data_IF_067476468086
#
_entry.id   IF_067476468086
#
_cell.length_a   1.000
_cell.length_b   1.000
_cell.length_c   1.000
_cell.angle_alpha   90.00
_cell.angle_beta   90.00
_cell.angle_gamma   90.00
#
_symmetry.space_group_name_H-M   'P 1'
#
loop_
_entity.id
_entity.type
_entity.pdbx_description
1 polymer ?
#
# COMPACT_ATOMS: atom_id res chain seq x y z
N UNK A 1 33.01 21.22 58.22
CA UNK A 1 33.21 21.93 57.18
C UNK A 1 32.40 20.97 55.98
N UNK A 2 31.10 21.45 56.09
CA UNK A 2 30.31 20.84 55.41
C UNK A 2 30.28 21.61 54.21
N UNK A 3 30.21 20.86 52.78
CA UNK A 3 30.14 21.44 51.47
C UNK A 3 29.09 21.52 51.13
N UNK A 4 28.38 22.29 50.27
CA UNK A 4 27.08 22.31 50.09
C UNK A 4 27.12 22.70 48.51
N UNK A 5 26.65 21.45 48.02
CA UNK A 5 26.38 21.12 46.33
C UNK A 5 24.86 21.74 45.91
N UNK A 6 25.17 23.24 45.68
CA UNK A 6 24.44 23.56 45.11
C UNK A 6 23.53 23.04 43.59
N UNK A 7 22.66 22.24 43.55
CA UNK A 7 22.85 21.95 41.83
C UNK A 7 22.48 23.17 40.97
N UNK A 8 23.28 23.27 40.12
CA UNK A 8 22.38 25.15 39.45
C UNK A 8 21.56 23.99 38.45
N UNK A 9 20.11 24.32 38.38
CA UNK A 9 19.17 24.59 37.63
C UNK A 9 20.07 24.66 35.77
N UNK A 10 20.04 24.12 34.93
CA UNK A 10 20.93 24.44 33.53
C UNK A 10 19.74 25.98 33.04
N UNK A 11 20.41 26.87 32.72
CA UNK A 11 19.43 27.98 32.21
C UNK A 11 18.67 27.44 31.13
N UNK A 12 17.66 27.70 31.06
CA UNK A 12 16.56 27.51 29.79
C UNK A 12 16.50 28.53 28.81
N UNK A 13 16.85 28.00 27.56
CA UNK A 13 17.49 28.29 26.60
C UNK A 13 16.16 29.36 25.93
N UNK A 14 16.86 30.63 25.81
CA UNK A 14 16.13 32.03 25.74
C UNK A 14 15.15 31.89 23.83
N UNK A 15 15.91 30.81 23.06
CA UNK A 15 15.26 30.28 21.85
C UNK A 15 14.16 29.50 21.73
N UNK A 16 14.05 28.50 23.02
CA UNK A 16 12.99 28.04 23.47
C UNK A 16 11.99 28.91 24.24
N UNK A 17 12.17 29.70 24.67
CA UNK A 17 11.08 30.42 25.63
C UNK A 17 10.55 31.27 24.22
N UNK A 18 11.18 32.02 23.24
CA UNK A 18 10.34 32.54 22.82
C UNK A 18 9.78 31.56 21.56
N UNK A 19 10.36 30.56 20.92
CA UNK A 19 9.41 29.91 20.76
C UNK A 19 8.40 28.90 21.20
N UNK A 20 7.94 28.67 22.52
CA UNK A 20 6.79 28.59 23.28
C UNK A 20 5.86 29.41 23.70
N UNK A 21 6.62 30.33 23.74
CA UNK A 21 5.54 31.88 23.93
C UNK A 21 4.72 32.07 22.37
N UNK A 22 4.97 32.22 21.22
CA UNK A 22 4.88 32.18 19.62
C UNK A 22 3.83 31.06 19.85
N UNK A 23 3.84 29.66 20.19
CA UNK A 23 3.10 28.80 20.11
C UNK A 23 1.93 28.70 21.18
N UNK A 24 2.12 29.53 22.34
CA UNK A 24 0.85 29.72 23.04
C UNK A 24 -0.29 30.78 22.80
N UNK A 25 0.33 31.86 22.03
CA UNK A 25 -0.79 33.08 21.56
C UNK A 25 -1.43 32.25 20.40
N UNK A 26 -1.61 30.57 19.92
CA UNK A 26 -1.91 30.33 19.06
C UNK A 26 -2.73 29.28 19.64
N UNK A 27 -3.32 29.02 20.43
CA UNK A 27 -3.89 27.68 21.13
C UNK A 27 -5.39 27.77 20.85
N UNK A 28 -6.12 26.58 20.48
CA UNK A 28 -7.27 26.85 19.91
C UNK A 28 -8.26 26.04 21.03
N UNK A 29 -9.50 26.13 21.49
CA UNK A 29 -10.25 25.03 22.19
C UNK A 29 -10.54 24.06 21.12
N UNK A 30 -10.29 22.53 21.71
CA UNK A 30 -11.14 21.28 20.70
C UNK A 30 -11.87 21.71 20.98
N UNK A 31 -12.59 21.24 19.66
CA UNK A 31 -14.20 21.62 18.72
C UNK A 31 -14.57 20.03 19.94
N UNK A 32 -16.08 20.07 19.80
CA UNK A 32 -16.56 19.48 20.91
C UNK A 32 -17.91 19.14 20.24
N UNK A 33 -18.09 19.70 19.24
CA UNK A 33 -19.37 19.15 18.66
C UNK A 33 -18.67 18.17 17.21
N UNK A 34 -19.20 17.32 16.84
CA UNK A 34 -19.71 16.24 15.29
C UNK A 34 -19.30 16.94 14.34
N UNK A 35 -20.40 17.79 14.30
CA UNK A 35 -19.55 18.81 12.61
C UNK A 35 -18.37 19.77 12.70
N UNK A 36 -17.89 20.77 13.90
CA UNK A 36 -16.82 20.73 13.88
C UNK A 36 -15.51 20.12 14.33
N UNK A 37 -15.25 19.05 14.53
CA UNK A 37 -14.91 17.96 14.37
C UNK A 37 -14.59 17.40 12.96
N UNK A 38 -15.22 16.78 12.13
CA UNK A 38 -15.57 16.95 11.31
C UNK A 38 -15.06 17.81 9.67
N UNK A 39 -15.11 19.13 10.23
CA UNK A 39 -14.20 20.35 9.52
C UNK A 39 -12.74 20.40 10.01
N UNK A 40 -12.03 19.49 10.68
CA UNK A 40 -11.00 19.33 11.35
C UNK A 40 -10.14 18.25 10.76
N UNK A 41 -11.07 17.01 10.21
CA UNK A 41 -10.69 15.94 9.74
C UNK A 41 -9.70 16.33 8.38
N UNK A 42 -8.69 15.71 8.18
CA UNK A 42 -8.19 15.63 6.75
C UNK A 42 -6.90 15.07 6.97
N UNK A 43 -5.57 14.95 7.80
CA UNK A 43 -4.30 14.36 7.72
C UNK A 43 -4.97 12.33 7.40
N UNK A 44 -5.89 12.01 8.01
CA UNK A 44 -6.23 10.60 8.13
C UNK A 44 -6.87 10.33 6.62
N UNK A 45 -7.66 11.94 5.93
CA UNK A 45 -8.54 11.16 4.47
C UNK A 45 -7.15 11.28 3.44
N UNK A 46 -6.17 11.87 3.36
CA UNK A 46 -4.99 11.98 3.03
C UNK A 46 -3.58 10.79 2.77
N UNK A 47 -3.90 10.51 4.00
CA UNK A 47 -3.20 8.94 4.04
C UNK A 47 -4.22 7.58 3.51
N UNK A 48 -5.09 7.91 3.89
CA UNK A 48 -6.55 6.73 3.10
C UNK A 48 -5.92 7.05 1.49
N UNK A 49 -6.16 8.55 1.00
CA UNK A 49 -6.31 8.85 -1.08
C UNK A 49 -4.54 8.20 -1.07
N UNK A 50 -3.62 8.43 -0.76
CA UNK A 50 -2.19 7.41 -0.60
C UNK A 50 -2.31 6.01 -1.01
N UNK A 51 -3.03 5.41 0.12
CA UNK A 51 -3.18 3.84 0.52
C UNK A 51 -4.35 3.40 -0.80
N UNK A 52 -5.24 4.14 -1.07
CA UNK A 52 -6.14 3.41 -2.07
C UNK A 52 -5.57 3.62 -2.83
N UNK A 53 -4.62 4.28 -3.99
CA UNK A 53 -4.01 4.32 -4.99
C UNK A 53 -2.89 3.82 -5.25
N UNK A 54 -2.46 2.97 -3.91
CA UNK A 54 -0.81 2.38 -4.02
C UNK A 54 -1.02 1.21 -4.51
N UNK A 55 0.26 0.17 -5.25
CA UNK A 55 0.75 -1.08 -5.43
C UNK A 55 -0.21 -1.94 -4.55
N UNK A 56 -0.99 -1.50 -3.50
CA UNK A 56 -1.85 -2.46 -2.24
C UNK A 56 -3.04 -3.39 -3.18
N UNK A 57 -3.00 -2.35 -3.71
CA UNK A 57 -4.61 -2.89 -4.76
C UNK A 57 -4.29 -4.45 -5.53
N UNK A 58 -2.91 -4.35 -6.31
CA UNK A 58 -2.59 -5.39 -6.73
C UNK A 58 -2.26 -6.64 -5.77
N UNK A 59 -1.77 -6.27 -4.78
CA UNK A 59 -1.10 -7.68 -4.32
C UNK A 59 -2.56 -7.96 -3.49
N UNK A 60 -3.17 -7.19 -2.62
CA UNK A 60 -4.92 -7.95 -1.93
C UNK A 60 -5.47 -8.18 -3.09
N UNK A 61 -5.88 -7.65 -4.32
CA UNK A 61 -6.29 -8.94 -5.18
C UNK A 61 -6.15 -10.05 -5.70
N UNK A 62 -4.16 -10.09 -5.94
CA UNK A 62 -3.74 -11.10 -6.03
C UNK A 62 -4.00 -12.31 -5.10
N UNK A 63 -4.12 -11.76 -3.24
CA UNK A 63 -4.34 -12.59 -2.56
C UNK A 63 -5.62 -12.81 -2.47
N UNK A 64 -6.42 -12.48 -2.93
CA UNK A 64 -7.80 -12.72 -3.00
C UNK A 64 -8.04 -13.69 -3.60
N UNK A 65 -7.73 -13.49 -5.21
CA UNK A 65 -7.31 -14.74 -6.01
C UNK A 65 -6.88 -16.28 -5.56
N UNK A 66 -5.68 -15.82 -4.73
CA UNK A 66 -4.80 -17.51 -4.51
C UNK A 66 -5.45 -17.94 -3.35
N UNK A 67 -6.25 -17.31 -2.14
CA UNK A 67 -6.45 -17.61 -1.03
C UNK A 67 -8.39 -17.38 -0.61
N UNK A 68 -8.95 -16.98 -1.61
CA UNK A 68 -10.16 -16.63 -1.58
C UNK A 68 -10.78 -15.72 -0.24
N UNK A 69 -11.27 -16.08 0.40
CA UNK A 69 -12.25 -15.11 1.37
C UNK A 69 -11.22 -15.26 2.66
N UNK A 70 -10.84 -17.03 2.96
CA UNK A 70 -10.16 -17.24 3.92
C UNK A 70 -9.03 -16.58 5.07
N UNK A 71 -8.56 -15.91 3.95
CA UNK A 71 -7.33 -14.52 4.71
C UNK A 71 -7.89 -13.59 4.90
N UNK A 72 -9.27 -13.29 4.75
CA UNK A 72 -10.40 -12.17 5.05
C UNK A 72 -9.45 -10.90 6.83
N UNK A 73 -9.47 -12.12 7.73
CA UNK A 73 -9.26 -12.23 8.69
C UNK A 73 -8.06 -11.53 9.09
N UNK A 74 -7.06 -11.89 8.40
CA UNK A 74 -5.77 -11.37 8.60
C UNK A 74 -5.44 -10.25 8.47
N UNK A 75 -6.11 -9.76 6.61
CA UNK A 75 -6.69 -7.91 6.35
C UNK A 75 -6.93 -7.23 7.57
N UNK A 76 -7.61 -7.66 8.26
CA UNK A 76 -8.59 -7.11 9.47
C UNK A 76 -8.00 -6.81 10.58
N UNK A 77 -7.08 -7.97 10.95
CA UNK A 77 -6.28 -7.56 12.27
C UNK A 77 -5.22 -6.47 11.75
N UNK A 78 -4.36 -6.97 10.47
CA UNK A 78 -3.76 -5.43 9.97
C UNK A 78 -4.38 -3.86 10.03
N UNK A 79 -5.37 -3.93 9.69
CA UNK A 79 -6.14 -2.65 9.15
C UNK A 79 -6.04 -2.67 11.29
N UNK A 80 -6.74 -2.76 11.72
CA UNK A 80 -6.93 -2.74 12.97
C UNK A 80 -5.66 -2.69 13.97
N UNK A 81 -4.25 -3.39 13.71
CA UNK A 81 -3.31 -2.97 14.41
C UNK A 81 -2.65 -2.08 14.13
N UNK A 82 -2.57 -1.23 12.47
CA UNK A 82 -1.80 -0.18 12.17
C UNK A 82 -2.93 1.02 13.15
N UNK A 83 -4.00 1.15 12.72
CA UNK A 83 -4.90 2.04 13.68
C UNK A 83 -3.94 2.74 14.94
N UNK A 84 -3.73 1.42 15.89
CA UNK A 84 -3.69 1.71 17.38
C UNK A 84 -2.35 2.07 17.22
N UNK A 85 -0.98 1.40 15.99
CA UNK A 85 0.01 2.13 16.68
C UNK A 85 0.02 3.54 15.57
N UNK A 86 -0.77 3.53 15.02
CA UNK A 86 -1.24 5.11 14.31
C UNK A 86 -1.06 6.16 15.25
N UNK A 87 -2.64 5.76 16.12
CA UNK A 87 -2.54 6.61 17.07
C UNK A 87 -1.85 6.54 18.06
N UNK A 88 -1.15 5.95 18.69
CA UNK A 88 -0.36 5.63 19.61
C UNK A 88 1.41 7.05 19.25
N UNK A 89 1.45 6.95 18.15
CA UNK A 89 2.46 7.83 17.37
C UNK A 89 2.18 9.35 17.57
N UNK A 90 0.53 9.30 16.72
CA UNK A 90 -0.18 10.03 16.75
C UNK A 90 -0.06 11.45 18.06
N UNK A 91 -0.72 10.40 19.28
CA UNK A 91 -0.18 10.41 20.37
C UNK A 91 0.67 11.73 20.99
N UNK A 92 2.09 10.66 21.11
CA UNK A 92 2.83 10.98 21.55
C UNK A 92 3.90 12.22 20.33
N UNK A 93 3.42 12.64 18.94
CA UNK A 93 3.76 13.52 18.26
C UNK A 93 3.11 14.60 18.25
N UNK A 94 2.04 14.69 18.84
CA UNK A 94 1.18 15.94 19.42
C UNK A 94 1.71 16.60 21.06
N UNK A 95 1.49 15.62 21.71
CA UNK A 95 1.79 15.76 22.84
C UNK A 95 3.27 16.94 23.10
N UNK A 96 4.54 16.07 22.07
CA UNK A 96 5.69 17.08 22.36
C UNK A 96 6.24 17.68 21.19
N UNK A 97 5.16 17.54 19.90
CA UNK A 97 5.30 18.99 19.12
C UNK A 97 6.31 18.46 18.16
N UNK A 98 6.87 17.43 18.06
CA UNK A 98 7.95 16.70 17.45
C UNK A 98 7.61 15.64 16.30
N UNK A 99 8.26 15.40 15.44
CA UNK A 99 8.23 14.17 14.15
C UNK A 99 8.88 12.76 14.93
N UNK A 100 8.20 11.63 14.62
CA UNK A 100 8.20 10.33 14.80
C UNK A 100 9.81 10.30 14.71
N UNK A 101 9.99 10.57 13.88
CA UNK A 101 11.64 10.49 13.18
C UNK A 101 12.39 11.05 14.05
N UNK A 102 12.09 12.58 14.80
CA UNK A 102 12.94 12.97 16.00
C UNK A 102 12.96 12.01 16.94
N UNK A 103 11.94 11.95 17.42
CA UNK A 103 11.91 11.12 18.73
C UNK A 103 12.08 9.54 18.27
N UNK A 104 12.12 8.52 17.20
CA UNK A 104 12.88 7.64 16.67
C UNK A 104 14.53 7.61 17.01
N UNK A 105 14.99 9.04 16.38
CA UNK A 105 16.75 9.40 16.88
C UNK A 105 16.64 9.50 17.89
N UNK A 106 16.11 9.68 19.49
CA UNK A 106 16.59 9.60 20.62
C UNK A 106 16.26 8.68 21.39
N UNK A 107 15.89 7.50 20.75
CA UNK A 107 16.16 5.80 21.25
C UNK A 107 17.50 5.42 21.70
N UNK A 108 17.60 4.62 22.71
CA UNK A 108 18.71 3.99 23.14
C UNK A 108 19.50 3.46 22.38
N UNK A 109 20.10 2.99 21.00
CA UNK A 109 20.27 2.24 20.56
C UNK A 109 21.94 1.86 19.21
N UNK A 110 22.15 1.49 18.60
CA UNK A 110 23.28 2.11 17.80
C UNK A 110 23.07 3.31 17.04
N UNK A 111 24.42 4.13 17.10
CA UNK A 111 24.57 5.44 16.18
C UNK A 111 25.23 5.29 15.19
N UNK A 112 25.03 5.89 13.71
CA UNK A 112 25.88 6.00 12.54
C UNK A 112 26.11 7.52 12.38
N UNK A 113 27.28 8.01 12.42
CA UNK A 113 27.37 9.03 12.47
C UNK A 113 26.42 10.09 13.03
N UNK A 114 25.79 9.86 14.16
CA UNK A 114 25.03 10.80 14.59
C UNK A 114 23.16 10.24 14.58
N UNK A 115 23.50 9.73 13.78
CA UNK A 115 22.03 9.29 13.13
C UNK A 115 21.18 7.65 13.70
N UNK A 116 20.28 7.68 15.02
CA UNK A 116 19.92 5.83 14.82
C UNK A 116 19.78 5.44 13.93
N UNK A 117 19.95 3.89 14.21
CA UNK A 117 20.36 2.64 13.26
C UNK A 117 18.52 2.60 12.56
N UNK A 118 17.50 3.09 13.18
CA UNK A 118 16.04 2.79 12.89
C UNK A 118 15.81 3.60 12.18
N UNK A 119 16.18 5.13 12.18
CA UNK A 119 16.22 6.33 10.85
C UNK A 119 16.97 5.67 10.09
N UNK A 120 17.84 4.99 10.10
CA UNK A 120 19.08 4.84 8.90
C UNK A 120 17.91 3.77 8.30
N UNK A 121 17.60 2.79 8.45
CA UNK A 121 16.89 1.84 8.23
C UNK A 121 15.35 2.19 7.40
N UNK A 122 15.25 3.19 8.22
CA UNK A 122 14.21 3.62 7.49
C UNK A 122 14.20 4.96 6.29
N UNK A 123 15.33 6.04 6.39
CA UNK A 123 16.23 5.97 5.21
C UNK A 123 16.09 5.17 4.03
N UNK A 124 16.75 4.52 4.20
CA UNK A 124 16.99 3.38 3.70
C UNK A 124 16.09 2.71 2.42
N UNK A 125 15.39 2.52 3.38
CA UNK A 125 13.41 1.95 2.50
C UNK A 125 13.13 2.96 2.25
N UNK A 126 13.07 4.86 2.43
CA UNK A 126 12.70 5.26 1.62
C UNK A 126 13.26 5.35 0.46
N UNK A 127 14.52 5.05 -0.10
CA UNK A 127 15.16 5.08 -1.13
C UNK A 127 14.55 3.94 -1.79
N UNK A 128 14.25 2.51 -1.39
CA UNK A 128 13.91 1.67 -1.91
C UNK A 128 12.11 1.83 -2.89
N UNK A 129 11.08 2.94 -1.81
CA UNK A 129 10.06 3.32 -2.32
C UNK A 129 10.08 4.10 -3.59
N UNK A 130 11.29 4.30 -3.73
CA UNK A 130 11.35 5.18 -5.57
C UNK A 130 11.05 3.89 -6.46
N UNK A 131 11.62 2.59 -6.30
CA UNK A 131 11.31 1.50 -6.77
C UNK A 131 9.66 1.27 -7.25
N UNK A 132 9.34 1.19 -5.94
CA UNK A 132 7.64 1.00 -6.01
C UNK A 132 7.04 1.98 -6.32
N UNK A 133 7.05 3.35 -6.39
CA UNK A 133 6.46 4.12 -7.09
C UNK A 133 6.57 3.95 -8.61
N UNK A 134 7.79 3.92 -9.17
CA UNK A 134 8.26 3.12 -10.68
C UNK A 134 7.28 2.22 -11.08
N UNK A 135 6.93 1.42 -9.82
CA UNK A 135 6.41 0.15 -9.91
C UNK A 135 4.74 0.21 -10.68
N UNK A 136 4.25 1.43 -9.99
CA UNK A 136 2.95 1.98 -9.67
C UNK A 136 2.88 2.65 -11.65
N UNK A 137 3.97 3.58 -11.62
CA UNK A 137 3.54 4.04 -13.03
C UNK A 137 3.31 3.53 -13.68
N UNK A 138 4.56 2.08 -13.84
CA UNK A 138 4.59 1.11 -14.92
C UNK A 138 3.33 0.47 -15.20
N UNK A 139 2.59 -0.25 -13.84
CA UNK A 139 0.92 -0.90 -14.00
C UNK A 139 -0.09 -0.30 -14.32
N UNK A 140 0.23 1.17 -13.99
CA UNK A 140 -1.00 2.03 -14.86
C UNK A 140 -1.00 2.21 -16.19
N UNK A 141 0.58 2.55 -16.95
CA UNK A 141 1.15 2.57 -18.30
C UNK A 141 0.50 1.11 -18.76
N UNK A 142 1.11 -0.14 -17.89
CA UNK A 142 0.47 -1.43 -18.75
C UNK A 142 -1.49 -1.27 -18.96
N UNK A 143 -1.73 -0.98 -17.20
CA UNK A 143 -2.93 -0.97 -17.31
C UNK A 143 -3.79 0.20 -18.62
N UNK A 144 -3.54 0.87 -18.73
CA UNK A 144 -3.45 2.24 -20.00
C UNK A 144 -3.08 1.08 -21.34
N UNK A 145 -2.55 0.81 -21.61
CA UNK A 145 -2.07 -0.18 -22.95
C UNK A 145 -2.97 -1.14 -22.89
N UNK A 146 -3.62 -1.81 -22.02
CA UNK A 146 -4.90 -2.52 -22.49
C UNK A 146 -5.97 -2.13 -22.94
N UNK A 147 -6.72 -1.31 -21.96
CA UNK A 147 -8.16 -0.30 -22.31
C UNK A 147 -7.85 0.40 -23.70
N UNK A 148 -6.62 1.28 -23.80
CA UNK A 148 -6.74 2.33 -24.72
C UNK A 148 -5.09 1.93 -25.72
N UNK A 149 -4.94 0.81 -26.44
CA UNK A 149 -4.08 0.86 -27.17
C UNK A 149 -3.34 2.03 -28.22
N UNK A 150 -2.26 2.14 -28.44
CA UNK A 150 -1.62 3.09 -29.24
C UNK A 150 -0.99 2.77 -30.47
N UNK A 151 -0.61 1.36 -30.02
CA UNK A 151 0.03 0.24 -31.07
C UNK A 151 -0.73 -1.09 -31.07
N UNK A 152 -0.83 -1.20 -29.79
CA UNK A 152 -1.25 -2.29 -29.96
C UNK A 152 -0.77 -3.70 -29.62
N UNK A 153 0.47 -3.25 -29.94
CA UNK A 153 1.57 -4.55 -29.06
C UNK A 153 1.74 -5.02 -28.13
N UNK A 154 1.02 -4.39 -26.97
CA UNK A 154 0.88 -4.86 -26.01
C UNK A 154 -0.26 -5.94 -25.85
N UNK A 155 -1.21 -5.45 -26.15
CA UNK A 155 -2.27 -6.46 -26.26
C UNK A 155 -1.76 -7.72 -27.26
N UNK A 156 -0.79 -7.73 -28.35
CA UNK A 156 -1.19 -8.83 -28.82
C UNK A 156 0.46 -9.38 -27.89
N UNK A 157 0.98 -8.91 -27.37
CA UNK A 157 2.12 -9.24 -26.44
C UNK A 157 1.15 -10.55 -25.32
N UNK A 158 0.34 -9.82 -24.54
CA UNK A 158 -1.00 -10.59 -23.82
C UNK A 158 -1.14 -12.12 -24.14
N UNK A 159 -1.73 -11.96 -25.38
CA UNK A 159 -2.12 -13.24 -26.06
C UNK A 159 -1.15 -14.70 -26.25
N UNK A 160 0.13 -14.13 -26.32
CA UNK A 160 1.53 -14.92 -26.03
C UNK A 160 1.90 -15.61 -24.60
N UNK A 161 1.57 -16.71 -24.61
CA UNK A 161 1.93 -17.57 -23.19
C UNK A 161 2.84 -17.23 -22.84
N UNK A 162 3.53 -16.92 -21.36
CA UNK A 162 4.83 -17.15 -21.19
C UNK A 162 5.86 -17.83 -21.51
N UNK A 163 7.31 -17.61 -21.73
CA UNK A 163 8.35 -18.66 -21.85
C UNK A 163 7.96 -19.68 -20.84
N UNK A 164 7.54 -19.75 -19.85
CA UNK A 164 7.60 -20.59 -18.43
C UNK A 164 6.61 -21.32 -18.70
N UNK A 165 5.54 -21.20 -19.34
CA UNK A 165 3.99 -21.83 -19.32
C UNK A 165 4.42 -22.58 -20.68
N UNK A 166 4.75 -21.88 -21.98
CA UNK A 166 5.52 -22.37 -23.57
C UNK A 166 6.20 -23.58 -23.05
N UNK A 167 7.36 -23.54 -22.24
CA UNK A 167 8.33 -24.64 -21.70
C UNK A 167 7.70 -25.59 -20.86
N UNK A 168 6.82 -25.32 -20.28
CA UNK A 168 5.90 -26.43 -19.43
C UNK A 168 5.48 -27.18 -20.23
N UNK A 169 4.20 -26.48 -21.13
CA UNK A 169 3.40 -27.47 -22.28
C UNK A 169 4.13 -27.72 -22.88
N UNK A 170 5.51 -27.61 -23.49
CA UNK A 170 6.16 -28.16 -24.15
C UNK A 170 6.66 -29.57 -23.45
N UNK A 171 7.09 -29.71 -22.41
CA UNK A 171 7.64 -30.72 -21.50
C UNK A 171 6.49 -32.20 -20.87
N UNK A 172 5.15 -30.69 -20.71
CA UNK A 172 4.18 -31.90 -20.91
C UNK A 172 3.45 -32.95 -21.90
N UNK A 173 3.83 -32.06 -23.19
CA UNK A 173 3.34 -32.93 -24.64
C UNK A 173 4.90 -34.13 -24.27
N UNK A 174 5.82 -33.84 -24.09
CA UNK A 174 7.13 -35.06 -24.27
C UNK A 174 6.87 -36.49 -23.01
N UNK A 175 6.53 -35.29 -21.97
CA UNK A 175 6.96 -36.17 -20.60
C UNK A 175 5.49 -36.56 -19.71
N UNK A 176 4.32 -35.86 -20.46
CA UNK A 176 3.51 -35.99 -19.56
C UNK A 176 3.15 -35.35 -18.00
N UNK A 177 1.76 -35.70 -17.34
CA UNK A 177 2.53 -35.28 -16.10
C UNK A 177 3.40 -36.30 -15.17
N UNK A 178 4.09 -36.09 -14.11
CA UNK A 178 5.00 -36.56 -13.10
C UNK A 178 4.14 -37.90 -12.94
N UNK A 179 4.51 -38.55 -12.15
CA UNK A 179 3.88 -40.05 -11.62
C UNK A 179 3.54 -40.40 -10.06
N UNK A 180 4.35 -39.24 -9.50
CA UNK A 180 4.30 -39.04 -8.35
C UNK A 180 3.49 -37.99 -7.92
N UNK A 181 2.52 -36.62 -8.77
CA UNK A 181 2.10 -36.09 -7.90
C UNK A 181 0.91 -35.99 -7.65
N UNK A 182 0.39 -36.01 -6.97
CA UNK A 182 -0.85 -36.41 -6.13
C UNK A 182 -2.21 -35.82 -6.76
N UNK A 183 -3.11 -36.30 -6.65
CA UNK A 183 -4.44 -36.52 -7.78
C UNK A 183 -4.69 -34.78 -7.75
N UNK A 184 -4.63 -33.99 -6.44
CA UNK A 184 -5.41 -33.12 -6.77
C UNK A 184 -4.33 -32.15 -7.10
N UNK A 185 -2.85 -32.32 -6.86
CA UNK A 185 -2.22 -31.49 -8.09
C UNK A 185 -2.09 -31.46 -9.21
N UNK A 186 -2.34 -32.66 -9.55
CA UNK A 186 -2.71 -33.40 -10.92
C UNK A 186 -3.36 -32.69 -12.09
N UNK A 187 -4.89 -32.62 -11.24
CA UNK A 187 -6.17 -32.36 -11.59
C UNK A 187 -5.62 -30.93 -12.14
N UNK A 188 -4.78 -29.92 -11.02
CA UNK A 188 -4.80 -28.49 -11.26
C UNK A 188 -4.32 -28.12 -12.73
N UNK A 189 -2.77 -28.92 -12.64
CA UNK A 189 -1.75 -28.55 -13.60
C UNK A 189 -2.19 -29.11 -15.21
N UNK A 190 -3.15 -30.09 -14.97
CA UNK A 190 -4.20 -30.52 -16.06
C UNK A 190 -4.70 -29.56 -17.05
N UNK A 191 -5.76 -29.12 -16.15
CA UNK A 191 -6.19 -27.69 -16.15
C UNK A 191 -5.35 -26.45 -16.69
N UNK A 192 -4.22 -26.54 -15.96
CA UNK A 192 -3.48 -25.26 -16.21
C UNK A 192 -2.60 -25.82 -18.07
N UNK A 193 -2.17 -26.93 -18.13
CA UNK A 193 -2.06 -27.45 -19.37
C UNK A 193 -3.06 -26.93 -20.87
N UNK A 194 -4.47 -27.25 -20.36
CA UNK A 194 -5.44 -27.05 -21.53
C UNK A 194 -5.48 -26.26 -21.38
N UNK A 195 -5.20 -25.32 -20.78
CA UNK A 195 -5.64 -23.17 -20.83
C UNK A 195 -4.39 -23.17 -21.56
N UNK A 196 -3.10 -23.66 -21.78
CA UNK A 196 -1.98 -22.87 -22.51
C UNK A 196 -2.33 -23.48 -23.45
N UNK A 197 -2.81 -24.92 -24.01
CA UNK A 197 -3.05 -25.44 -24.92
C UNK A 197 -4.05 -24.77 -25.89
N UNK A 198 -4.75 -24.42 -25.56
CA UNK A 198 -5.31 -23.08 -25.36
C UNK A 198 -5.29 -21.81 -26.36
N UNK A 199 -4.54 -21.33 -25.51
CA UNK A 199 -3.61 -20.14 -26.05
C UNK A 199 -2.36 -20.56 -27.07
N UNK A 200 -1.80 -21.46 -27.32
CA UNK A 200 -1.26 -21.55 -28.15
C UNK A 200 -2.15 -21.90 -29.30
N UNK A 201 -3.05 -22.65 -29.48
CA UNK A 201 -3.90 -23.01 -30.76
C UNK A 201 -4.44 -21.63 -31.17
N UNK A 202 -5.01 -20.47 -30.51
CA UNK A 202 -5.60 -19.37 -30.75
C UNK A 202 -4.54 -18.89 -31.52
N UNK A 203 -3.21 -18.70 -31.47
CA UNK A 203 -1.90 -17.99 -31.86
C UNK A 203 -2.18 -18.70 -33.66
N UNK A 204 -2.50 -19.39 -34.10
CA UNK A 204 -2.34 -20.13 -34.95
C UNK A 204 -1.24 -21.38 -35.19
N UNK A 205 -1.09 -22.16 -36.28
CA UNK A 205 -1.21 -23.49 -36.41
C UNK A 205 0.58 -22.90 -36.22
N UNK A 206 1.53 -22.36 -37.38
CA UNK A 206 2.88 -22.00 -37.71
C UNK A 206 3.18 -20.87 -36.39
N UNK A 207 2.48 -20.38 -35.71
CA UNK A 207 3.10 -19.40 -34.67
C UNK A 207 3.57 -20.65 -33.23
N UNK A 208 2.10 -21.46 -33.15
CA UNK A 208 2.07 -22.32 -32.38
C UNK A 208 4.01 -23.51 -32.33
N UNK A 209 3.97 -24.55 -33.62
CA UNK A 209 5.12 -25.06 -33.96
C UNK A 209 6.47 -24.30 -33.84
N UNK A 210 6.42 -23.17 -34.16
CA UNK A 210 7.70 -22.39 -33.74
C UNK A 210 7.95 -21.94 -32.58
N UNK A 211 6.72 -21.56 -31.49
CA UNK A 211 7.04 -21.35 -30.15
C UNK A 211 7.03 -23.00 -29.22
N UNK A 212 6.78 -23.80 -29.64
CA UNK A 212 6.96 -25.53 -29.10
C UNK A 212 8.47 -25.76 -29.51
N UNK A 213 8.89 -25.51 -31.19
CA UNK A 213 10.44 -25.72 -31.64
C UNK A 213 11.24 -24.74 -30.39
N UNK A 214 11.02 -23.90 -30.31
CA UNK A 214 12.36 -22.97 -29.50
C UNK A 214 11.83 -23.54 -27.88
N UNK A 215 11.07 -24.08 -27.80
CA UNK A 215 10.86 -24.25 -26.47
C UNK A 215 11.53 -25.86 -26.39
N UNK A 216 11.48 -26.42 -27.13
CA UNK A 216 12.60 -28.23 -27.25
C UNK A 216 13.86 -27.89 -27.57
N UNK A 217 14.44 -26.43 -28.01
CA UNK A 217 15.80 -26.63 -28.30
C UNK A 217 16.14 -25.51 -27.30
N UNK A 218 15.73 -25.28 -26.34
CA UNK A 218 15.65 -24.42 -25.24
C UNK A 218 16.54 -22.60 -25.37
N UNK A 219 15.78 -22.51 -26.77
CA UNK A 219 15.83 -21.00 -27.52
C UNK A 219 14.74 -20.03 -27.17
N UNK A 220 14.01 -20.00 -26.14
CA UNK A 220 13.02 -19.23 -25.91
C UNK A 220 13.74 -17.96 -25.14
N UNK A 221 15.43 -17.94 -24.81
CA UNK A 221 15.83 -17.09 -24.13
C UNK A 221 17.28 -16.59 -25.76
N UNK A 222 17.65 -15.35 -25.39
CA UNK A 222 18.76 -15.56 -25.79
C UNK A 222 20.37 -15.58 -25.49
N UNK A 223 21.45 -15.40 -25.98
CA UNK A 223 22.65 -15.64 -25.06
C UNK A 223 23.13 -14.61 -23.99
N UNK A 224 22.01 -13.42 -23.62
CA UNK A 224 22.02 -12.32 -22.93
C UNK A 224 20.73 -12.78 -21.51
N UNK A 225 19.94 -13.86 -21.67
CA UNK A 225 18.96 -14.34 -20.85
C UNK A 225 17.78 -13.23 -21.39
N UNK A 226 17.33 -12.26 -22.46
CA UNK A 226 16.39 -11.67 -22.87
C UNK A 226 15.42 -12.71 -23.79
N UNK A 227 14.03 -12.74 -22.96
CA UNK A 227 13.20 -13.51 -24.03
C UNK A 227 13.24 -13.27 -25.46
N UNK A 228 12.74 -14.36 -26.53
CA UNK A 228 12.90 -13.97 -27.98
C UNK A 228 11.31 -14.05 -28.09
N UNK A 229 10.40 -14.45 -27.18
CA UNK A 229 9.11 -14.33 -27.16
C UNK A 229 8.12 -13.27 -26.99
N UNK A 230 8.83 -12.46 -26.23
CA UNK A 230 7.94 -11.23 -25.43
C UNK A 230 8.65 -10.39 -25.79
N UNK A 231 8.69 -9.95 -27.29
CA UNK A 231 9.11 -8.56 -27.91
C UNK A 231 8.75 -7.15 -26.82
N UNK A 232 9.51 -6.14 -26.71
CA UNK A 232 9.47 -5.16 -26.04
C UNK A 232 8.57 -3.95 -26.61
N UNK A 233 7.93 -4.06 -26.07
CA UNK A 233 6.21 -3.05 -26.23
C UNK A 233 6.63 -1.47 -26.14
N UNK A 234 6.00 -0.88 -27.07
CA UNK A 234 5.95 0.61 -27.30
C UNK A 234 4.92 1.12 -26.43
N UNK A 235 3.70 0.90 -26.04
CA UNK A 235 2.29 1.33 -25.95
C UNK A 235 2.75 1.54 -24.27
N UNK A 236 3.34 0.80 -23.63
CA UNK A 236 3.40 0.74 -21.89
C UNK A 236 4.13 1.81 -21.46
N UNK A 237 5.67 1.86 -22.79
CA UNK A 237 6.24 3.04 -22.61
C UNK A 237 6.19 4.11 -22.95
N UNK A 238 4.71 4.71 -23.69
CA UNK A 238 4.43 6.05 -24.08
C UNK A 238 3.43 6.24 -23.47
N UNK A 239 2.34 5.27 -22.56
CA UNK A 239 2.00 5.93 -21.75
C UNK A 239 3.06 6.19 -20.22
N UNK A 240 3.43 5.55 -19.97
CA UNK A 240 4.08 5.49 -19.02
C UNK A 240 4.76 6.85 -19.39
N UNK A 241 5.54 6.95 -20.44
CA UNK A 241 5.85 8.64 -20.66
C UNK A 241 4.89 9.74 -20.25
N UNK A 242 3.28 9.27 -21.00
CA UNK A 242 2.63 10.18 -20.89
C UNK A 242 2.22 10.52 -19.56
N UNK A 243 2.19 9.58 -18.36
CA UNK A 243 1.22 9.97 -17.18
C UNK A 243 2.80 10.67 -16.34
N UNK A 244 3.33 10.18 -16.65
CA UNK A 244 4.85 10.83 -15.90
C UNK A 244 4.75 12.30 -16.40
N UNK A 245 4.76 12.75 -17.52
CA UNK A 245 4.94 14.05 -18.11
C UNK A 245 3.86 14.69 -17.39
N UNK A 246 2.45 14.14 -17.38
CA UNK A 246 1.36 14.96 -16.98
C UNK A 246 1.25 15.07 -15.32
N UNK A 247 1.53 14.22 -14.35
CA UNK A 247 2.00 14.16 -13.05
C UNK A 247 3.27 14.90 -12.54
N UNK A 248 4.39 15.22 -13.86
CA UNK A 248 5.14 16.42 -13.03
C UNK A 248 4.80 17.57 -13.64
N UNK A 249 3.72 17.50 -14.57
CA UNK A 249 3.38 19.34 -14.57
C UNK A 249 2.21 19.47 -13.28
N UNK A 250 1.56 18.86 -13.35
CA UNK A 250 0.74 19.20 -12.27
C UNK A 250 1.56 19.51 -11.19
N UNK A 251 2.42 18.62 -10.57
CA UNK A 251 3.58 18.76 -9.43
C UNK A 251 4.03 19.96 -9.89
N UNK A 252 4.56 20.85 -11.10
CA UNK A 252 5.06 21.92 -11.45
C UNK A 252 4.40 23.27 -10.98
N UNK A 253 2.76 22.86 -11.39
CA UNK A 253 1.65 24.30 -11.16
C UNK A 253 1.70 24.17 -9.25
N UNK A 254 2.05 23.42 -8.53
CA UNK A 254 2.43 23.62 -7.05
C UNK A 254 0.95 23.99 -6.17
N UNK A 255 -0.54 23.83 -6.77
CA UNK A 255 -1.01 24.39 -6.09
C UNK A 255 -2.04 23.35 -5.10
N UNK A 256 -1.38 23.39 -3.86
CA UNK A 256 -2.20 22.64 -2.83
C UNK A 256 -3.60 22.20 -3.31
N UNK A 257 -4.65 23.24 -3.48
CA UNK A 257 -6.02 23.25 -3.30
C UNK A 257 -6.60 22.23 -4.84
N UNK A 258 -5.45 22.56 -5.62
CA UNK A 258 -5.22 21.73 -6.76
C UNK A 258 -5.58 20.37 -6.91
N UNK A 259 -4.30 19.88 -6.04
CA UNK A 259 -4.07 18.56 -6.01
C UNK A 259 -4.73 17.61 -5.04
N UNK A 260 -5.04 18.37 -3.88
CA UNK A 260 -6.20 18.08 -2.65
C UNK A 260 -7.74 18.00 -3.66
N UNK A 261 -7.97 18.55 -4.08
CA UNK A 261 -9.39 18.16 -4.72
C UNK A 261 -9.31 17.15 -5.68
N UNK A 262 -8.59 17.16 -6.69
CA UNK A 262 -8.01 16.28 -7.68
C UNK A 262 -7.80 14.74 -7.07
N UNK A 263 -7.06 14.53 -6.30
CA UNK A 263 -6.76 13.29 -5.57
C UNK A 263 -8.04 12.90 -4.66
N UNK A 264 -9.04 13.60 -4.18
CA UNK A 264 -10.06 13.48 -3.20
C UNK A 264 -10.80 12.73 -4.41
N UNK A 265 -11.22 13.79 -5.98
CA UNK A 265 -12.35 13.21 -6.82
C UNK A 265 -11.84 11.57 -6.95
N UNK A 266 -10.58 11.15 -7.51
CA UNK A 266 -9.95 10.42 -7.97
C UNK A 266 -10.35 9.31 -6.79
N UNK A 267 -10.08 9.43 -5.44
CA UNK A 267 -10.16 8.29 -4.41
C UNK A 267 -11.45 8.03 -4.43
N UNK A 268 -12.27 9.08 -4.07
CA UNK A 268 -13.88 8.86 -3.82
C UNK A 268 -13.92 8.37 -5.25
N UNK A 269 -14.05 8.83 -6.33
CA UNK A 269 -14.48 7.98 -7.68
C UNK A 269 -14.10 6.37 -7.44
N UNK A 270 -12.78 5.80 -7.34
CA UNK A 270 -12.15 4.39 -7.34
C UNK A 270 -12.90 3.89 -6.29
N UNK A 271 -13.26 4.16 -4.87
CA UNK A 271 -13.83 3.67 -3.65
C UNK A 271 -15.35 3.11 -4.26
N UNK A 272 -16.19 4.30 -4.93
CA UNK A 272 -17.24 3.99 -5.84
C UNK A 272 -17.46 2.92 -6.69
N UNK A 273 -16.24 2.88 -7.57
CA UNK A 273 -16.20 2.08 -8.63
C UNK A 273 -15.67 0.62 -8.07
N UNK A 274 -15.10 0.36 -6.89
CA UNK A 274 -14.92 -0.75 -6.50
C UNK A 274 -16.31 -1.28 -5.28
N UNK A 275 -16.93 -0.52 -4.59
CA UNK A 275 -17.98 -0.97 -4.14
C UNK A 275 -19.14 -1.18 -5.39
N UNK A 276 -19.45 -0.80 -6.36
CA UNK A 276 -20.09 -1.36 -7.56
C UNK A 276 -20.10 -2.04 -7.92
N UNK A 277 -18.41 -2.86 -8.37
CA UNK A 277 -17.95 -4.04 -8.30
C UNK A 277 -18.34 -5.41 -7.82
N UNK A 278 -18.13 -4.75 -6.47
CA UNK A 278 -18.72 -5.74 -5.58
C UNK A 278 -20.20 -6.25 -5.80
N UNK A 279 -20.99 -5.09 -5.33
CA UNK A 279 -22.33 -5.25 -5.82
C UNK A 279 -22.72 -6.05 -6.96
N UNK A 280 -21.67 -5.08 -7.84
CA UNK A 280 -22.11 -6.19 -9.49
C UNK A 280 -21.95 -7.54 -9.61
N UNK A 281 -20.60 -7.98 -8.77
CA UNK A 281 -20.40 -9.02 -8.22
C UNK A 281 -21.60 -10.47 -7.95
N UNK A 282 -22.22 -9.77 -6.97
CA UNK A 282 -23.61 -10.19 -6.55
C UNK A 282 -24.53 -10.54 -7.55
N UNK A 283 -24.52 -10.26 -8.82
CA UNK A 283 -25.24 -10.70 -9.46
C UNK A 283 -25.03 -12.17 -10.37
N UNK A 284 -23.56 -12.40 -10.33
CA UNK A 284 -23.34 -13.60 -11.07
C UNK A 284 -23.18 -14.79 -9.85
N UNK A 285 -24.09 -15.37 -10.23
CA UNK A 285 -24.27 -16.70 -9.43
C UNK A 285 -22.78 -17.75 -8.71
N UNK A 286 -21.04 -17.61 -9.69
CA UNK A 286 -20.32 -18.17 -9.52
C UNK A 286 -19.46 -17.23 -8.96
N UNK A 287 -20.01 -15.92 -8.57
CA UNK A 287 -18.83 -15.27 -7.40
C UNK A 287 -19.71 -14.47 -6.20
N UNK A 288 -20.65 -15.22 -6.44
CA UNK A 288 -21.89 -14.28 -5.26
C UNK A 288 -21.31 -14.65 -3.68
N UNK A 289 -21.00 -13.36 -3.81
CA UNK A 289 -20.56 -13.54 -1.85
C UNK A 289 -21.34 -14.13 -1.07
N UNK A 290 -21.95 -14.60 -0.32
CA UNK A 290 -22.84 -14.89 0.74
C UNK A 290 -22.85 -14.43 2.04
N UNK A 291 -23.05 -14.13 3.07
CA UNK A 291 -23.00 -13.72 4.23
C UNK A 291 -22.34 -14.72 5.19
N UNK A 292 -22.61 -16.06 4.82
CA UNK A 292 -21.53 -17.34 5.47
C UNK A 292 -20.50 -17.22 4.98
N UNK A 293 -20.27 -16.73 3.64
CA UNK A 293 -18.60 -16.79 3.37
C UNK A 293 -17.87 -16.26 3.74
N UNK A 294 -18.83 -14.38 4.31
CA UNK A 294 -17.94 -13.61 4.86
C UNK A 294 -17.73 -14.06 6.60
N UNK A 295 -18.24 -14.83 7.00
CA UNK A 295 -18.14 -14.86 8.44
C UNK A 295 -17.37 -16.02 8.28
N UNK A 296 -16.76 -17.46 7.59
CA UNK A 296 -16.27 -18.11 6.97
C UNK A 296 -14.17 -17.18 6.88
N UNK A 297 -14.28 -16.15 6.13
CA UNK A 297 -13.63 -15.06 5.91
C UNK A 297 -13.03 -14.51 7.35
N UNK A 298 -14.07 -14.43 8.01
CA UNK A 298 -13.66 -13.71 9.22
C UNK A 298 -13.34 -14.77 10.54
N UNK A 299 -13.64 -15.85 9.96
CA UNK A 299 -13.05 -17.22 11.00
C UNK A 299 -11.81 -16.91 10.70
N UNK A 300 -11.07 -17.32 11.91
CA UNK A 300 -9.49 -18.34 11.42
C UNK A 300 -9.52 -19.32 11.23
N UNK A 301 -8.76 -18.94 10.02
CA UNK A 301 -8.72 -20.40 8.97
C UNK A 301 -7.43 -20.15 8.17
N UNK A 302 -7.17 -21.46 7.40
CA UNK A 302 -6.32 -21.29 6.64
C UNK A 302 -6.81 -21.60 5.24
N UNK A 303 -6.76 -21.35 3.66
CA UNK A 303 -7.27 -21.56 2.78
C UNK A 303 -6.84 -22.65 2.10
N UNK A 304 -8.05 -23.71 1.45
CA UNK A 304 -8.27 -25.04 1.36
C UNK A 304 -7.11 -24.97 0.10
N UNK A 305 -6.19 -25.80 -0.01
CA UNK A 305 -5.14 -26.15 -0.98
C UNK A 305 -3.85 -25.91 -0.66
N UNK A 306 -3.36 -24.86 -1.71
CA UNK A 306 -1.88 -24.43 -1.51
C UNK A 306 -1.96 -23.26 -0.30
N UNK A 307 -1.95 -23.73 0.93
CA UNK A 307 -1.89 -22.78 1.90
C UNK A 307 -0.55 -22.35 2.45
N UNK A 308 0.51 -22.79 2.20
CA UNK A 308 1.75 -22.28 2.27
C UNK A 308 1.61 -21.40 1.33
N UNK A 309 1.74 -21.18 -0.02
CA UNK A 309 1.82 -20.43 -1.29
C UNK A 309 0.73 -18.85 -0.51
N UNK A 310 -0.44 -19.26 -0.10
CA UNK A 310 -1.52 -18.72 -0.08
C UNK A 310 -1.41 -17.69 1.67
N UNK A 311 -0.40 -18.21 2.24
CA UNK A 311 0.02 -18.11 3.47
C UNK A 311 1.12 -16.44 3.03
N UNK A 312 2.11 -17.07 2.45
CA UNK A 312 3.19 -16.16 1.75
C UNK A 312 2.59 -14.90 1.32
N UNK A 313 1.62 -15.20 0.73
CA UNK A 313 1.24 -14.23 -0.57
C UNK A 313 0.12 -12.89 0.52
N UNK A 314 -0.70 -14.16 1.59
CA UNK A 314 -1.21 -12.89 2.55
C UNK A 314 -0.17 -12.33 3.46
N UNK A 315 0.54 -12.98 3.98
CA UNK A 315 1.40 -12.73 5.25
C UNK A 315 2.18 -11.10 4.22
N UNK A 316 3.00 -11.41 2.91
CA UNK A 316 3.37 -10.30 2.37
C UNK A 316 2.58 -9.24 1.69
N UNK A 317 1.39 -9.49 1.51
CA UNK A 317 0.35 -8.99 1.64
C UNK A 317 -0.09 -7.99 2.87
N UNK A 318 -0.21 -8.42 4.00
CA UNK A 318 -0.04 -7.92 5.51
C UNK A 318 0.79 -7.24 5.71
N UNK A 319 1.95 -7.05 5.26
CA UNK A 319 3.41 -6.55 5.68
C UNK A 319 3.75 -5.21 4.85
N UNK A 320 3.07 -4.90 3.39
CA UNK A 320 2.87 -3.87 2.73
C UNK A 320 1.15 -3.15 3.90
N UNK A 321 0.12 -3.39 3.66
CA UNK A 321 -0.93 -2.70 3.66
C UNK A 321 -1.26 -2.79 5.69
N UNK A 322 -0.68 -3.84 6.17
CA UNK A 322 -0.98 -3.53 7.15
C UNK A 322 -0.15 -2.47 8.40
N UNK A 323 1.11 -2.55 8.07
CA UNK A 323 1.79 -1.89 8.81
C UNK A 323 2.71 -1.34 7.80
N UNK A 324 2.82 -0.23 6.65
CA UNK A 324 3.55 0.68 6.26
C UNK A 324 4.34 1.46 6.32
N UNK A 325 5.34 1.21 6.88
CA UNK A 325 6.03 2.01 7.38
C UNK A 325 6.09 3.60 7.14
N UNK A 326 6.08 4.06 6.28
CA UNK A 326 6.05 5.38 5.43
C UNK A 326 4.57 5.85 5.82
N UNK A 327 3.65 4.97 6.06
CA UNK A 327 2.07 6.07 6.31
C UNK A 327 1.70 6.37 7.92
N UNK A 328 2.87 5.22 8.60
CA UNK A 328 2.89 5.58 10.31
C UNK A 328 3.70 6.76 10.58
N UNK A 329 4.71 7.14 9.80
CA UNK A 329 5.70 8.16 10.21
C UNK A 329 5.04 9.55 9.58
N UNK A 330 3.98 9.29 8.38
CA UNK A 330 3.90 10.60 7.99
C UNK A 330 2.06 11.14 8.33
N UNK A 331 1.63 10.10 8.87
CA UNK A 331 -0.05 10.54 9.35
C UNK A 331 0.64 11.31 10.38
N UNK A 332 1.36 11.01 11.55
CA UNK A 332 1.77 12.16 13.08
C UNK A 332 2.53 13.65 12.11
N UNK A 333 3.00 13.51 11.33
CA UNK A 333 3.16 14.72 10.31
C UNK A 333 2.43 15.50 10.02
N UNK A 334 1.73 14.71 9.48
CA UNK A 334 0.40 15.52 8.75
C UNK A 334 -0.79 16.56 9.69
N UNK A 335 -0.74 15.54 11.21
CA UNK A 335 -1.42 16.07 12.28
C UNK A 335 -0.53 16.79 12.56
N UNK A 336 1.00 17.21 12.32
CA UNK A 336 1.58 18.31 12.97
C UNK A 336 1.53 19.64 12.41
N UNK A 337 1.51 19.12 10.61
CA UNK A 337 1.51 20.46 9.90
C UNK A 337 -0.30 20.85 9.77
N UNK A 338 -1.09 19.75 9.90
CA UNK A 338 -2.15 20.82 9.89
C UNK A 338 -2.30 21.52 11.47
N UNK A 339 -1.91 21.09 12.55
CA UNK A 339 -1.66 22.63 13.69
C UNK A 339 -2.19 21.89 14.89
N UNK A 340 -2.52 20.21 15.03
CA UNK A 340 -3.10 19.54 15.96
C UNK A 340 -2.04 19.83 17.30
N UNK A 341 -1.11 19.79 17.10
CA UNK A 341 -0.02 20.44 18.27
C UNK A 341 0.15 21.67 18.73
N UNK A 342 -0.18 22.67 17.75
CA UNK A 342 -0.21 24.26 17.91
C UNK A 342 -1.23 24.34 18.81
N UNK A 343 -2.59 23.92 18.52
CA UNK A 343 -3.22 24.11 18.79
C UNK A 343 -3.60 23.57 20.01
N UNK A 344 -2.99 22.27 20.84
CA UNK A 344 -2.47 22.08 21.81
C UNK A 344 -1.58 23.10 23.00
N UNK A 345 -0.77 23.35 22.23
CA UNK A 345 0.31 24.47 22.58
C UNK A 345 1.29 23.84 23.86
N UNK A 346 2.49 24.61 24.11
CA UNK A 346 3.68 23.59 24.75
C UNK A 346 3.09 22.67 26.09
N UNK A 347 3.74 21.91 26.11
CA UNK A 347 3.41 20.88 27.70
C UNK A 347 3.78 21.70 28.65
N UNK A 348 2.84 21.82 29.68
CA UNK A 348 3.04 21.98 30.66
C UNK A 348 1.89 21.16 31.97
N UNK A 349 2.19 21.78 33.16
CA UNK A 349 1.47 20.33 33.83
C UNK A 349 0.00 21.00 34.15
N UNK A 350 -0.69 21.55 33.64
CA UNK A 350 -1.80 22.47 33.96
C UNK A 350 -3.51 21.71 33.08
N UNK A 351 -4.59 21.57 34.08
CA UNK A 351 -5.16 20.48 33.52
C UNK A 351 -6.01 21.18 32.35
N UNK A 352 -5.40 22.94 32.08
CA UNK A 352 -5.81 23.30 30.92
C UNK A 352 -5.16 22.59 30.12
N UNK A 353 -3.78 22.11 30.31
CA UNK A 353 -3.44 22.00 28.84
C UNK A 353 -4.07 20.04 28.34
N UNK A 354 -3.80 19.86 29.45
CA UNK A 354 -4.93 18.32 29.60
C UNK A 354 -5.64 17.92 28.86
N UNK A 355 -6.75 19.33 29.32
CA UNK A 355 -8.00 19.16 28.66
C UNK A 355 -8.13 19.57 27.09
N UNK A 356 -7.02 20.47 26.85
CA UNK A 356 -6.85 20.63 25.39
C UNK A 356 -6.51 19.53 24.64
N UNK A 357 -5.37 18.75 25.08
CA UNK A 357 -4.26 18.15 24.46
C UNK A 357 -5.54 16.54 24.21
N UNK A 358 -6.56 15.96 25.28
CA UNK A 358 -7.75 14.91 24.83
C UNK A 358 -8.30 15.39 24.22
N UNK A 359 -8.64 16.97 24.13
CA UNK A 359 -9.80 17.25 23.04
C UNK A 359 -9.32 16.95 21.80
N UNK A 360 -8.27 17.68 21.48
CA UNK A 360 -7.21 17.78 19.93
C UNK A 360 -7.30 15.68 19.82
N UNK A 361 -6.51 14.67 20.94
CA UNK A 361 -6.49 13.55 20.75
C UNK A 361 -7.91 12.83 20.08
N UNK A 362 -9.46 13.82 20.56
CA UNK A 362 -10.63 12.85 20.30
C UNK A 362 -10.31 13.48 18.49
N UNK A 363 -10.36 14.33 18.48
CA UNK A 363 -10.22 14.72 16.87
C UNK A 363 -9.12 13.96 15.92
N UNK A 364 -8.03 13.80 16.14
CA UNK A 364 -7.27 13.04 15.55
C UNK A 364 -8.14 11.39 15.82
N UNK A 365 -8.80 10.95 16.66
CA UNK A 365 -9.35 9.37 16.58
C UNK A 365 -10.49 9.44 16.08
N UNK A 366 -11.36 10.49 15.85
CA UNK A 366 -12.42 10.44 14.80
C UNK A 366 -11.51 10.61 13.31
N UNK A 367 -10.65 11.30 12.90
CA UNK A 367 -9.94 11.19 11.39
C UNK A 367 -9.37 9.86 11.50
N UNK A 368 -8.51 9.41 12.64
CA UNK A 368 -8.04 8.07 11.72
C UNK A 368 -9.04 7.07 11.80
N UNK A 369 -9.83 6.72 12.64
CA UNK A 369 -10.97 5.45 12.46
C UNK A 369 -12.03 5.59 11.34
N UNK A 370 -12.33 7.31 11.00
CA UNK A 370 -12.95 7.40 9.68
C UNK A 370 -12.31 7.41 8.51
N UNK A 371 -11.07 7.16 8.49
CA UNK A 371 -10.08 7.10 7.25
C UNK A 371 -9.99 5.87 7.31
N UNK A 372 -9.80 4.91 8.75
CA UNK A 372 -9.72 3.54 8.97
C UNK A 372 -10.67 2.26 7.89
N UNK A 373 -11.90 2.96 8.26
CA UNK A 373 -13.38 2.39 7.38
C UNK A 373 -12.95 2.88 6.44
N UNK A 374 -12.54 3.63 5.60
CA UNK A 374 -12.69 4.09 3.97
C UNK A 374 -11.78 3.35 3.83
N UNK A 375 -10.49 2.85 4.06
CA UNK A 375 -9.09 2.39 3.19
C UNK A 375 -9.56 0.97 3.78
N UNK A 376 -10.04 0.08 4.98
CA UNK A 376 -10.12 -0.85 5.28
C UNK A 376 -11.80 -1.79 4.87
N UNK A 377 -12.71 -0.59 4.28
CA UNK A 377 -13.74 -1.03 3.33
C UNK A 377 -13.33 -1.10 1.08
N UNK A 378 -11.78 -0.40 1.06
CA UNK A 378 -11.03 -0.26 -0.45
C UNK A 378 -10.47 -1.41 -0.32
N UNK A 379 -9.98 -1.85 0.83
CA UNK A 379 -8.84 -3.30 0.74
C UNK A 379 -9.52 -4.22 0.90
N UNK A 380 -10.39 -4.68 1.77
CA UNK A 380 -10.90 -5.64 2.15
C UNK A 380 -12.36 -6.62 1.42
#
# INVERSE_FOLDING_TARGET
>A
MTDDHTTAIPAVDSKTTRRDQRLAEHTIAPPTTLGLILKQVGPGLIIAANIVGSGELIMTTKTGAQAGIALLWLIMIGCVIKVFVQLELGRFTISHGETTLTSLNRIPGPRLAGVNWIVLVWSFMMLTTVGQLGGIVGGVGQALSLTIPITGDYQRMIQIPSEKDIAAFAKFQQDGLPAEMGVEKAVREAKRMERIGQELEALGPETRDELLQMAAEDKLFDERGVSRVTPTTRDDKIWVTIIGLLTSGLLYVGRYRLIERFSVVLVVSFTFITLGNVVSLQTTEQYAISGQDLLKGLAFGLPDGDASGALVTALATLGIIGVGATELVSYPYWCLEKGYARNVGPRDDSDAWLQRAVGWFRVMKFDAFASMIIYTIATA
#
